data_IF_008667162665
#
_entry.id   IF_008667162665
#
_cell.length_a   1.000
_cell.length_b   1.000
_cell.length_c   1.000
_cell.angle_alpha   90.00
_cell.angle_beta   90.00
_cell.angle_gamma   90.00
#
_symmetry.space_group_name_H-M   'P 1'
#
loop_
_entity.id
_entity.type
_entity.pdbx_description
1 polymer ?
#
# COMPACT_ATOMS: atom_id res chain seq x y z
N UNK A 1 -13.09 9.14 -26.18
CA UNK A 1 -12.08 8.18 -25.16
C UNK A 1 -12.38 8.47 -24.06
N UNK A 2 -12.86 7.43 -23.29
CA UNK A 2 -13.12 7.56 -21.92
C UNK A 2 -12.00 8.26 -21.01
N UNK A 3 -12.34 8.79 -20.01
CA UNK A 3 -11.02 9.64 -18.99
C UNK A 3 -10.47 8.08 -18.42
N UNK A 4 -9.13 8.08 -18.41
CA UNK A 4 -8.22 7.35 -17.63
C UNK A 4 -8.42 7.91 -16.06
N UNK A 5 -8.18 7.04 -15.31
CA UNK A 5 -8.30 7.38 -13.98
C UNK A 5 -6.65 7.64 -13.82
N UNK A 6 -6.50 8.67 -12.66
CA UNK A 6 -5.11 9.16 -12.41
C UNK A 6 -5.27 8.87 -10.52
N UNK A 7 -3.93 8.27 -10.54
CA UNK A 7 -3.33 7.81 -8.90
C UNK A 7 -2.07 8.67 -8.31
N UNK A 8 -2.39 8.98 -7.21
CA UNK A 8 -1.00 9.48 -6.82
C UNK A 8 -0.51 9.31 -5.68
N UNK A 9 0.83 8.12 -6.30
CA UNK A 9 1.19 7.69 -4.57
C UNK A 9 2.46 8.15 -4.36
N UNK A 10 2.06 8.09 -3.15
CA UNK A 10 2.65 9.37 -1.95
C UNK A 10 3.56 8.74 -0.89
N UNK A 11 5.05 8.94 -0.98
CA UNK A 11 5.60 8.84 0.68
C UNK A 11 6.60 7.78 0.32
N UNK A 12 7.21 6.60 1.23
CA UNK A 12 7.88 5.77 0.92
C UNK A 12 8.54 4.84 -0.48
N UNK A 13 9.66 4.92 -0.59
CA UNK A 13 10.22 3.89 -1.40
C UNK A 13 11.72 3.52 -0.95
N UNK A 14 11.98 2.28 -1.59
CA UNK A 14 12.99 1.45 -1.01
C UNK A 14 13.97 0.92 -2.05
N UNK A 15 15.04 0.25 -1.86
CA UNK A 15 15.72 -0.33 -2.69
C UNK A 15 15.79 -1.96 -1.98
N UNK A 16 15.51 -2.72 -2.62
CA UNK A 16 15.50 -3.64 -2.00
C UNK A 16 17.12 -4.64 -2.40
N UNK A 17 17.64 -4.76 -1.10
CA UNK A 17 19.10 -5.34 -1.38
C UNK A 17 19.77 -6.49 -0.70
N UNK A 18 19.71 -7.60 -1.95
CA UNK A 18 19.72 -8.86 -1.74
C UNK A 18 21.58 -8.67 -1.57
N UNK A 19 21.84 -8.79 -0.23
CA UNK A 19 23.40 -8.65 0.33
C UNK A 19 24.51 -10.26 -0.91
N UNK A 20 23.66 -11.69 -0.43
CA UNK A 20 24.14 -12.32 -0.65
C UNK A 20 23.81 -12.76 -2.55
N UNK A 21 23.59 -11.75 -3.27
CA UNK A 21 23.30 -11.89 -4.70
C UNK A 21 23.90 -10.93 -5.11
N UNK A 22 24.30 -9.61 -4.20
CA UNK A 22 24.56 -8.37 -4.97
C UNK A 22 23.92 -8.04 -5.91
N UNK A 23 22.74 -8.16 -5.97
CA UNK A 23 21.41 -7.72 -6.67
C UNK A 23 20.33 -6.45 -5.72
N UNK A 24 19.63 -5.74 -6.54
CA UNK A 24 19.10 -4.62 -6.15
C UNK A 24 17.51 -4.49 -7.13
N UNK A 25 16.65 -4.32 -6.09
CA UNK A 25 15.22 -4.12 -7.11
C UNK A 25 14.76 -3.20 -6.35
N UNK A 26 13.85 -2.32 -7.05
CA UNK A 26 13.28 -0.77 -6.41
C UNK A 26 11.86 -1.44 -6.18
N UNK A 27 11.56 -0.67 -4.72
CA UNK A 27 10.03 -1.31 -4.30
C UNK A 27 9.90 -0.11 -3.46
N UNK A 28 9.08 -0.30 -2.54
CA UNK A 28 8.33 0.63 -1.93
C UNK A 28 6.73 0.63 -1.82
N UNK A 29 5.82 0.67 -0.97
CA UNK A 29 4.29 0.49 -0.82
C UNK A 29 3.59 1.15 -2.33
N UNK A 30 4.12 2.87 -2.11
CA UNK A 30 3.12 3.37 -2.90
C UNK A 30 3.87 3.53 -4.45
N UNK A 31 5.02 2.81 -4.38
CA UNK A 31 6.18 2.74 -5.73
C UNK A 31 5.40 1.43 -6.86
N UNK A 32 5.25 0.89 -5.91
CA UNK A 32 4.78 -0.26 -6.22
C UNK A 32 3.22 -0.36 -6.98
N UNK A 33 2.22 0.57 -6.21
CA UNK A 33 0.81 0.67 -6.44
C UNK A 33 0.88 1.49 -7.59
N UNK A 34 1.75 2.52 -7.68
CA UNK A 34 1.90 3.61 -8.63
C UNK A 34 2.00 2.42 -10.35
N UNK A 35 2.81 1.32 -9.79
CA UNK A 35 3.69 0.93 -11.28
C UNK A 35 2.33 0.00 -11.75
N UNK A 36 1.44 -0.67 -10.71
CA UNK A 36 0.61 -1.82 -10.79
C UNK A 36 -0.59 -1.03 -11.86
N UNK A 37 -1.10 0.44 -10.83
CA UNK A 37 -2.31 1.45 -11.70
C UNK A 37 -1.70 1.23 -13.33
N UNK A 38 -0.47 1.68 -13.72
CA UNK A 38 0.14 1.98 -15.35
C UNK A 38 -0.08 0.47 -16.03
N UNK A 39 -0.03 -0.67 -14.93
CA UNK A 39 -0.18 -2.16 -15.53
C UNK A 39 -1.65 -2.44 -16.08
N UNK A 40 -2.78 -1.61 -15.31
CA UNK A 40 -3.69 -1.69 -15.17
C UNK A 40 -4.38 -0.84 -16.57
N UNK A 41 -3.74 -0.04 -17.18
CA UNK A 41 -4.13 1.05 -17.86
C UNK A 41 -4.67 2.30 -17.67
N UNK A 42 -4.42 2.54 -16.06
CA UNK A 42 -4.69 4.21 -15.36
C UNK A 42 -3.34 4.79 -15.88
N UNK A 43 -3.28 5.96 -15.31
CA UNK A 43 -2.39 6.93 -15.14
C UNK A 43 -1.98 7.13 -13.60
N UNK A 44 -0.63 7.27 -13.18
CA UNK A 44 -0.21 7.09 -12.05
C UNK A 44 1.16 8.28 -12.20
N UNK A 45 1.36 9.00 -10.73
CA UNK A 45 2.93 9.62 -10.36
C UNK A 45 2.72 9.26 -9.15
N UNK A 46 4.14 9.45 -8.93
CA UNK A 46 4.94 9.13 -7.53
C UNK A 46 5.33 10.32 -6.84
N UNK A 47 4.95 10.34 -5.79
CA UNK A 47 5.83 11.68 -4.95
C UNK A 47 6.51 11.29 -3.67
N UNK A 48 7.83 11.15 -3.34
CA UNK A 48 8.31 11.07 -2.70
C UNK A 48 10.33 11.13 -2.23
N UNK A 49 10.93 10.93 -1.84
CA UNK A 49 12.01 11.38 -1.96
C UNK A 49 13.22 10.30 -2.35
N UNK A 50 14.12 10.27 -2.96
CA UNK A 50 15.21 9.75 -3.55
C UNK A 50 16.55 10.55 -2.86
N UNK A 51 17.62 9.80 -3.17
CA UNK A 51 19.17 10.01 -2.40
C UNK A 51 19.68 10.82 -3.80
N UNK A 52 20.85 11.84 -4.03
CA UNK A 52 21.79 12.06 -4.97
C UNK A 52 22.61 10.87 -5.29
N UNK A 53 22.83 9.60 -4.62
CA UNK A 53 23.38 8.35 -4.92
C UNK A 53 22.45 7.83 -6.01
N UNK A 54 23.60 6.54 -6.43
CA UNK A 54 23.44 6.22 -7.69
C UNK A 54 21.90 5.05 -7.36
N UNK A 55 21.42 4.68 -5.98
CA UNK A 55 20.44 4.47 -5.82
C UNK A 55 19.11 5.22 -5.84
N UNK A 56 19.06 6.37 -6.06
CA UNK A 56 18.23 7.44 -6.40
C UNK A 56 18.19 7.20 -7.60
N UNK A 57 19.53 7.66 -8.52
CA UNK A 57 19.29 7.58 -10.64
C UNK A 57 18.19 6.00 -10.83
N UNK A 58 18.99 5.15 -10.23
CA UNK A 58 18.06 3.48 -10.62
C UNK A 58 16.32 3.50 -9.95
N UNK A 59 16.19 4.36 -9.14
CA UNK A 59 14.64 4.28 -8.38
C UNK A 59 13.91 5.15 -9.64
N UNK A 60 14.48 6.69 -9.84
CA UNK A 60 13.70 6.88 -10.84
C UNK A 60 13.74 6.49 -12.17
N UNK A 61 14.97 6.31 -12.91
CA UNK A 61 14.53 5.44 -13.80
C UNK A 61 13.86 4.43 -13.83
N UNK A 62 13.69 3.52 -13.04
CA UNK A 62 12.97 2.61 -12.90
C UNK A 62 11.64 2.49 -12.83
N UNK A 63 11.17 3.95 -12.24
CA UNK A 63 9.57 4.10 -11.96
C UNK A 63 9.39 4.66 -12.96
N UNK A 64 9.95 5.74 -13.81
CA UNK A 64 10.14 6.27 -15.24
C UNK A 64 9.43 5.25 -16.56
N UNK A 65 10.67 4.21 -16.44
CA UNK A 65 10.03 3.26 -17.35
C UNK A 65 9.37 2.42 -17.36
N UNK A 66 8.49 2.28 -16.22
CA UNK A 66 7.06 1.75 -15.99
C UNK A 66 6.14 2.73 -16.19
N UNK A 67 6.70 3.85 -16.84
CA UNK A 67 5.50 5.12 -17.50
C UNK A 67 4.87 5.90 -16.32
N UNK A 68 5.46 6.01 -15.02
CA UNK A 68 5.03 6.22 -13.99
C UNK A 68 5.40 7.88 -14.20
N UNK A 69 4.43 9.17 -13.74
CA UNK A 69 5.06 10.16 -13.33
C UNK A 69 5.87 10.53 -12.41
N UNK A 70 7.19 11.11 -12.23
CA UNK A 70 8.41 10.99 -11.59
C UNK A 70 8.34 12.60 -10.96
N UNK A 71 7.62 13.78 -12.19
CA UNK A 71 7.80 15.11 -12.23
C UNK A 71 7.95 15.56 -10.25
N UNK A 72 7.26 14.91 -9.74
CA UNK A 72 7.55 15.24 -8.42
C UNK A 72 8.06 14.51 -7.15
N UNK A 73 9.37 13.61 -7.49
CA UNK A 73 9.79 12.98 -6.70
C UNK A 73 10.96 14.16 -5.88
N UNK A 74 11.27 14.50 -5.06
CA UNK A 74 12.47 14.63 -4.51
C UNK A 74 13.90 14.03 -4.62
N UNK A 75 14.68 15.09 -4.81
CA UNK A 75 16.07 14.22 -4.94
C UNK A 75 16.91 15.39 -3.94
N UNK A 76 17.14 14.48 -2.69
CA UNK A 76 17.60 15.29 -1.56
C UNK A 76 19.36 14.53 -1.70
N UNK A 77 20.09 15.40 -0.69
CA UNK A 77 21.61 15.29 -0.83
C UNK A 77 21.41 14.22 -0.01
N UNK A 78 21.90 13.01 0.09
CA UNK A 78 22.29 11.58 0.84
C UNK A 78 22.00 10.28 0.17
N UNK A 79 21.37 9.59 0.62
CA UNK A 79 21.59 8.19 0.29
C UNK A 79 20.04 7.99 0.27
N UNK A 80 19.89 6.93 -0.62
CA UNK A 80 18.34 6.48 -1.26
C UNK A 80 17.99 5.26 -0.27
N UNK A 81 16.80 5.31 0.49
CA UNK A 81 16.71 4.07 1.19
C UNK A 81 16.38 2.64 0.65
N UNK A 82 17.55 1.91 1.73
CA UNK A 82 17.48 0.14 1.48
C UNK A 82 16.99 -0.49 2.53
N UNK A 83 16.53 -1.75 2.00
CA UNK A 83 16.26 -2.67 2.78
C UNK A 83 17.23 -3.73 2.03
N UNK A 84 17.91 -4.22 3.67
CA UNK A 84 18.94 -5.41 3.31
C UNK A 84 17.75 -6.65 3.26
N UNK A 85 17.78 -7.52 2.21
CA UNK A 85 17.34 -8.84 2.33
C UNK A 85 18.54 -10.05 2.11
N UNK A 86 18.43 -11.07 2.85
CA UNK A 86 19.17 -12.28 2.62
C UNK A 86 17.76 -13.22 2.69
N UNK A 87 18.78 -14.21 1.80
CA UNK A 87 17.76 -15.68 1.36
C UNK A 87 18.22 -16.86 2.54
N UNK A 88 17.32 -17.22 3.58
CA UNK A 88 17.65 -18.47 4.52
C UNK A 88 16.10 -19.16 3.64
N UNK A 89 17.36 -20.81 3.60
CA UNK A 89 16.35 -22.08 3.37
C UNK A 89 14.91 -21.27 2.40
N UNK A 90 15.25 -20.93 1.13
CA UNK A 90 15.02 -20.55 0.30
C UNK A 90 13.89 -19.34 0.34
N UNK A 91 13.42 -18.75 1.89
CA UNK A 91 12.50 -17.81 2.31
C UNK A 91 13.66 -16.73 2.34
N UNK A 92 12.27 -15.06 1.88
CA UNK A 92 13.10 -13.72 2.51
C UNK A 92 13.20 -13.80 4.11
N UNK A 93 14.34 -12.91 4.26
CA UNK A 93 14.73 -12.82 5.48
C UNK A 93 14.72 -10.81 5.25
N UNK A 94 13.64 -10.37 5.96
CA UNK A 94 14.15 -8.71 6.16
C UNK A 94 15.01 -8.73 7.03
N UNK A 95 16.78 -7.91 6.82
CA UNK A 95 17.29 -7.22 8.04
C UNK A 95 17.62 -5.51 7.98
N UNK A 96 18.49 -5.51 7.74
CA UNK A 96 18.65 -4.48 8.18
C UNK A 96 18.25 -3.02 7.53
N UNK A 97 16.76 -2.14 7.76
CA UNK A 97 16.73 -0.90 6.87
C UNK A 97 16.95 0.28 7.55
N UNK A 98 17.33 1.09 6.03
CA UNK A 98 18.61 2.23 6.25
C UNK A 98 17.36 3.55 5.53
N UNK A 99 17.20 4.42 6.66
CA UNK A 99 15.90 5.45 5.93
C UNK A 99 16.33 6.24 4.70
N UNK A 100 17.18 6.06 4.69
CA UNK A 100 18.25 7.83 4.31
C UNK A 100 17.39 8.74 4.25
N UNK A 101 17.35 9.43 2.38
CA UNK A 101 16.95 10.45 2.69
C UNK A 101 15.46 10.98 2.96
N UNK A 102 14.78 9.62 3.08
CA UNK A 102 13.18 9.58 3.22
C UNK A 102 13.23 10.42 4.87
N UNK A 103 13.79 10.26 5.78
CA UNK A 103 13.79 10.80 7.28
C UNK A 103 13.86 12.60 7.24
N UNK A 104 13.79 13.05 5.91
CA UNK A 104 13.83 14.15 5.86
C UNK A 104 12.77 14.77 4.48
N UNK A 105 12.19 13.75 4.20
CA UNK A 105 10.85 14.06 3.03
C UNK A 105 9.80 14.48 4.08
N UNK A 106 8.94 15.87 3.21
CA UNK A 106 8.03 16.31 3.12
C UNK A 106 7.12 16.77 2.18
N UNK A 107 5.92 16.67 1.96
CA UNK A 107 5.21 17.27 1.25
C UNK A 107 5.51 18.94 1.16
N UNK A 108 6.23 19.40 -0.43
CA UNK A 108 5.81 21.05 -0.16
C UNK A 108 4.43 21.07 -0.87
N UNK A 109 4.25 22.38 -0.57
CA UNK A 109 2.59 23.38 -1.07
C UNK A 109 2.33 22.64 -2.77
N UNK A 110 3.36 23.02 -3.30
CA UNK A 110 3.44 22.35 -4.97
C UNK A 110 3.25 20.81 -5.22
N UNK A 111 3.46 20.26 -4.07
CA UNK A 111 3.26 18.70 -4.53
C UNK A 111 1.97 17.97 -3.63
N UNK A 112 1.65 19.05 -2.71
CA UNK A 112 0.23 18.99 -2.00
C UNK A 112 -0.77 19.49 -3.62
N UNK A 113 -0.70 20.73 -4.11
CA UNK A 113 -0.94 21.11 -5.06
C UNK A 113 -1.12 20.20 -6.69
N UNK A 114 -0.26 19.39 -6.50
CA UNK A 114 0.01 18.50 -7.60
C UNK A 114 -1.20 16.97 -7.50
N UNK A 115 -0.96 16.58 -6.44
CA UNK A 115 -1.28 15.51 -5.96
C UNK A 115 -2.88 15.90 -5.98
N UNK A 116 -3.39 16.91 -5.41
CA UNK A 116 -4.86 17.37 -5.37
C UNK A 116 -5.86 16.98 -7.11
N UNK A 117 -5.18 17.45 -7.99
CA UNK A 117 -5.39 17.21 -9.48
C UNK A 117 -5.46 15.83 -10.12
N UNK A 118 -5.08 14.56 -9.06
CA UNK A 118 -5.92 13.26 -9.40
C UNK A 118 -6.90 12.88 -9.04
N UNK A 119 -7.64 11.63 -9.15
CA UNK A 119 -8.87 11.11 -8.91
C UNK A 119 -9.11 10.87 -7.58
N UNK A 120 -7.42 10.26 -6.85
CA UNK A 120 -7.52 9.31 -5.73
C UNK A 120 -6.00 9.72 -5.21
N UNK A 121 -5.34 9.84 -4.30
CA UNK A 121 -4.11 9.96 -3.37
C UNK A 121 -4.50 8.59 -2.34
N UNK A 122 -3.56 7.65 -2.30
CA UNK A 122 -2.49 6.62 -1.81
C UNK A 122 -1.19 6.52 -1.14
N UNK A 123 -1.29 6.09 0.24
CA UNK A 123 0.06 6.06 0.91
C UNK A 123 -0.82 5.36 1.86
N UNK A 124 0.59 4.56 2.43
CA UNK A 124 0.91 3.75 3.58
C UNK A 124 1.80 4.38 4.71
N UNK A 125 1.31 3.46 5.34
CA UNK A 125 2.08 3.69 7.09
C UNK A 125 3.47 4.38 7.09
N UNK A 126 4.37 4.04 6.11
CA UNK A 126 5.66 4.07 5.89
C UNK A 126 5.45 5.84 5.17
N UNK A 127 4.25 6.04 4.62
CA UNK A 127 4.45 7.49 3.77
C UNK A 127 5.15 8.71 4.62
N UNK A 128 4.79 8.52 5.84
CA UNK A 128 5.24 10.18 6.76
C UNK A 128 4.22 11.35 6.45
N UNK A 129 3.15 10.74 5.76
CA UNK A 129 2.35 12.06 5.30
C UNK A 129 1.12 12.34 5.72
N UNK A 130 0.93 11.64 7.27
CA UNK A 130 -0.78 12.04 8.25
C UNK A 130 -0.47 13.10 8.58
N UNK A 131 0.30 13.73 8.56
CA UNK A 131 0.03 15.60 8.87
C UNK A 131 -0.25 16.45 8.08
N UNK A 132 -0.33 15.85 6.53
CA UNK A 132 -0.86 16.29 5.46
C UNK A 132 -1.89 15.83 4.77
N UNK A 133 -2.20 14.87 5.29
CA UNK A 133 -3.83 14.22 5.10
C UNK A 133 -5.23 14.76 4.95
N UNK A 134 -5.18 15.67 6.65
CA UNK A 134 -6.47 16.71 6.11
C UNK A 134 -6.34 17.49 5.09
N UNK A 135 -4.98 17.94 4.40
CA UNK A 135 -5.33 18.77 3.39
C UNK A 135 -5.77 18.48 2.27
N UNK A 136 -5.31 17.08 2.05
CA UNK A 136 -5.57 16.46 0.26
C UNK A 136 -7.14 15.79 0.78
N UNK A 137 -7.64 14.89 1.86
CA UNK A 137 -8.26 14.43 1.69
C UNK A 137 -9.96 15.64 1.71
N UNK A 138 -9.98 16.68 2.01
CA UNK A 138 -10.61 17.61 1.40
C UNK A 138 -10.83 17.38 0.09
N UNK A 139 -10.45 17.73 -0.90
CA UNK A 139 -10.55 17.24 -2.38
C UNK A 139 -10.39 16.64 -3.42
N UNK A 140 -9.77 15.25 -2.65
CA UNK A 140 -9.75 14.00 -3.77
C UNK A 140 -9.43 12.79 -2.21
N UNK A 141 -10.61 11.79 -2.54
CA UNK A 141 -10.32 10.41 -1.90
C UNK A 141 -8.76 10.08 -1.42
N UNK A 142 -8.81 9.68 -0.13
CA UNK A 142 -7.58 8.91 0.26
C UNK A 142 -7.88 6.87 0.25
N UNK A 143 -6.93 6.47 -0.23
CA UNK A 143 -6.31 5.22 0.13
C UNK A 143 -5.38 5.21 0.80
N UNK A 144 -5.09 4.46 1.88
CA UNK A 144 -4.52 4.14 3.12
C UNK A 144 -3.88 2.65 3.34
N UNK A 145 -2.93 2.20 3.20
CA UNK A 145 -2.63 1.03 3.60
C UNK A 145 -1.59 1.34 5.01
N UNK A 146 -2.57 0.09 5.81
CA UNK A 146 -2.04 0.04 7.46
C UNK A 146 -0.99 -1.10 7.97
N UNK A 147 -0.99 -1.68 6.48
CA UNK A 147 -0.06 -2.91 6.47
C UNK A 147 -1.39 -3.69 7.71
N UNK A 148 0.19 -4.41 8.51
CA UNK A 148 -0.29 -5.09 9.38
C UNK A 148 0.05 -4.59 10.71
N UNK A 149 -0.02 -3.19 10.71
CA UNK A 149 0.28 -2.12 12.28
C UNK A 149 -0.71 -1.68 12.60
N UNK A 150 -2.15 -2.59 12.93
CA UNK A 150 -3.56 -2.48 12.90
C UNK A 150 -3.39 -1.68 14.21
N UNK A 151 -1.94 -1.82 15.07
CA UNK A 151 -1.83 -1.15 16.79
C UNK A 151 -0.77 -0.04 16.50
N UNK A 152 -0.49 0.07 15.32
CA UNK A 152 0.16 2.05 15.76
C UNK A 152 -0.51 2.92 15.71
N UNK A 153 0.17 3.82 16.15
CA UNK A 153 -0.77 5.28 16.70
C UNK A 153 -0.66 6.10 15.26
N UNK A 154 -0.58 5.95 14.36
CA UNK A 154 -0.54 6.50 13.37
C UNK A 154 -1.53 6.07 12.61
N UNK A 155 -2.45 4.77 12.90
CA UNK A 155 -3.96 4.27 12.67
C UNK A 155 -5.27 5.54 12.90
N UNK A 156 -4.76 5.78 14.54
CA UNK A 156 -5.59 6.66 14.98
C UNK A 156 -5.44 8.28 14.00
N UNK A 157 -4.10 8.42 13.97
CA UNK A 157 -3.77 10.02 13.14
C UNK A 157 -4.41 9.97 11.95
N UNK A 158 -4.49 8.99 11.30
CA UNK A 158 -5.35 8.77 9.83
C UNK A 158 -6.32 8.68 9.56
N UNK A 159 -6.48 7.37 10.40
CA UNK A 159 -7.81 6.82 9.75
C UNK A 159 -9.26 8.11 9.38
N UNK A 160 -9.67 8.99 9.82
CA UNK A 160 -10.51 10.08 9.78
C UNK A 160 -10.08 10.61 8.92
N UNK A 161 -9.01 10.54 7.84
CA UNK A 161 -9.57 11.41 6.80
C UNK A 161 -9.14 10.30 5.40
N UNK A 162 -9.28 8.80 5.96
CA UNK A 162 -8.99 8.05 4.56
C UNK A 162 -10.04 7.76 4.46
N UNK A 163 -10.52 7.36 2.60
CA UNK A 163 -11.90 6.80 2.17
C UNK A 163 -11.82 5.63 1.87
N UNK A 164 -10.48 4.78 1.32
CA UNK A 164 -10.47 3.48 1.23
C UNK A 164 -9.13 2.54 2.42
N UNK A 165 -9.65 2.25 3.34
CA UNK A 165 -8.56 1.58 4.12
C UNK A 165 -8.27 -0.07 4.05
N UNK A 166 -6.66 -0.54 3.86
CA UNK A 166 -6.39 -1.16 4.04
C UNK A 166 -5.98 -1.88 4.91
N UNK A 167 -6.16 -3.17 5.27
CA UNK A 167 -5.26 -4.02 6.71
C UNK A 167 -4.66 -5.36 5.45
N UNK A 168 -3.28 -5.65 6.44
CA UNK A 168 -3.00 -7.41 6.08
C UNK A 168 -2.60 -7.98 7.33
N UNK A 169 -3.42 -9.09 6.99
CA UNK A 169 -3.09 -10.22 8.48
C UNK A 169 -2.72 -11.40 7.68
N UNK A 170 -1.74 -11.76 8.25
CA UNK A 170 -0.51 -13.03 8.02
C UNK A 170 -0.97 -14.02 9.11
N UNK A 171 -0.64 -15.40 9.23
CA UNK A 171 -0.69 -16.28 10.46
C UNK A 171 -0.21 -15.35 11.74
N UNK A 172 0.86 -14.80 11.86
CA UNK A 172 1.57 -14.36 13.16
C UNK A 172 0.75 -12.57 13.11
N UNK A 173 0.49 -11.90 12.28
CA UNK A 173 -0.19 -10.66 12.71
C UNK A 173 -1.93 -10.93 12.69
N UNK A 174 -2.36 -12.14 12.59
CA UNK A 174 -3.80 -12.20 12.94
C UNK A 174 -3.51 -13.03 14.77
N UNK A 175 -2.14 -13.68 14.99
CA UNK A 175 -1.80 -13.59 16.62
C UNK A 175 -2.25 -12.68 17.28
N UNK A 176 -0.88 -11.52 17.05
CA UNK A 176 -1.03 -10.69 17.68
C UNK A 176 -1.65 -9.90 17.85
N UNK A 177 -2.96 -9.91 16.36
CA UNK A 177 -4.49 -9.11 17.03
C UNK A 177 -5.31 -9.81 17.98
N UNK A 178 -5.21 -10.70 17.98
CA UNK A 178 -5.49 -11.65 18.96
C UNK A 178 -5.66 -11.49 20.25
N UNK A 179 -4.00 -11.28 20.58
CA UNK A 179 -3.68 -11.23 22.13
C UNK A 179 -3.54 -9.88 22.25
N UNK A 180 -3.80 -8.54 21.33
CA UNK A 180 -4.16 -7.04 21.63
C UNK A 180 -6.01 -6.91 21.58
N UNK A 181 -6.54 -7.55 21.05
CA UNK A 181 -8.06 -7.26 20.86
C UNK A 181 -8.61 -6.88 21.94
N UNK A 182 -7.90 -7.61 23.05
CA UNK A 182 -8.82 -7.04 24.54
C UNK A 182 -8.35 -5.83 24.93
N UNK A 183 -7.37 -5.23 24.36
CA UNK A 183 -6.63 -3.88 24.92
C UNK A 183 -7.11 -3.21 24.01
N UNK A 184 -8.23 -2.96 22.94
CA UNK A 184 -8.47 -2.15 22.31
C UNK A 184 -9.49 -1.36 22.43
N UNK A 185 -10.22 -1.87 23.80
CA UNK A 185 -11.36 -1.12 23.86
C UNK A 185 -13.04 -1.90 23.08
N UNK A 186 -12.68 -2.94 21.83
CA UNK A 186 -13.60 -3.58 21.23
C UNK A 186 -14.70 -4.50 21.98
N UNK A 187 -15.65 -4.83 21.71
CA UNK A 187 -16.79 -5.49 21.92
C UNK A 187 -16.27 -7.13 22.32
N UNK A 188 -16.27 -7.66 23.23
CA UNK A 188 -16.23 -9.00 23.30
C UNK A 188 -16.38 -9.72 22.45
N UNK A 189 -15.65 -10.99 21.52
CA UNK A 189 -16.25 -12.31 20.42
C UNK A 189 -15.45 -13.02 20.78
N UNK A 190 -15.89 -14.29 20.29
CA UNK A 190 -16.02 -15.71 20.52
C UNK A 190 -14.84 -16.29 19.92
N UNK A 191 -15.02 -15.89 18.28
CA UNK A 191 -13.74 -16.03 17.72
C UNK A 191 -13.20 -14.55 16.53
N UNK A 192 -11.87 -15.09 16.06
CA UNK A 192 -11.04 -14.17 15.04
C UNK A 192 -11.50 -13.63 14.26
N UNK A 193 -12.35 -14.36 13.65
CA UNK A 193 -13.44 -13.15 12.48
C UNK A 193 -14.36 -12.20 12.98
N UNK A 194 -15.21 -12.89 14.32
CA UNK A 194 -15.83 -11.96 14.91
C UNK A 194 -14.98 -10.82 15.32
N UNK A 195 -14.01 -10.88 15.91
CA UNK A 195 -12.93 -9.99 16.35
C UNK A 195 -12.55 -8.71 15.51
N UNK A 196 -12.23 -9.43 14.24
CA UNK A 196 -11.61 -8.79 12.93
C UNK A 196 -12.71 -8.00 12.09
N UNK A 197 -14.11 -8.21 12.02
CA UNK A 197 -15.18 -7.66 12.03
C UNK A 197 -15.54 -6.44 12.71
N UNK A 198 -15.89 -6.74 14.14
CA UNK A 198 -16.01 -5.65 14.53
C UNK A 198 -14.44 -4.63 14.81
N UNK A 199 -13.20 -4.99 15.11
CA UNK A 199 -12.36 -4.10 14.69
C UNK A 199 -12.77 -2.93 13.23
N UNK A 200 -12.99 -3.66 12.48
CA UNK A 200 -13.05 -3.35 10.65
C UNK A 200 -14.51 -2.19 11.08
N UNK A 201 -15.52 -2.78 11.57
CA UNK A 201 -16.88 -1.83 11.76
C UNK A 201 -16.05 -0.36 13.17
N UNK A 202 -15.33 -0.70 13.69
CA UNK A 202 -14.58 0.32 14.80
C UNK A 202 -14.13 1.25 13.71
N UNK A 203 -13.37 0.68 13.15
CA UNK A 203 -12.17 1.56 12.27
C UNK A 203 -13.14 2.59 11.09
N UNK A 204 -14.44 1.40 10.48
CA UNK A 204 -14.90 2.47 9.64
C UNK A 204 -15.85 3.46 9.93
N UNK A 205 -16.05 3.38 11.40
CA UNK A 205 -17.01 4.90 11.80
C UNK A 205 -16.58 6.09 12.31
N UNK A 206 -14.62 5.54 12.03
CA UNK A 206 -14.10 7.17 12.41
C UNK A 206 -13.96 7.29 11.54
N UNK A 207 -13.88 7.32 9.59
CA UNK A 207 -14.19 7.40 8.51
C UNK A 207 -13.86 7.22 7.42
N UNK A 208 -13.31 5.87 7.23
CA UNK A 208 -13.54 5.25 5.83
C UNK A 208 -14.71 4.38 5.16
N UNK A 209 -15.22 5.08 3.87
CA UNK A 209 -15.86 4.56 3.53
C UNK A 209 -16.19 2.66 3.32
N UNK A 210 -15.00 2.29 2.94
CA UNK A 210 -14.39 0.67 2.86
C UNK A 210 -13.28 0.70 2.96
N UNK A 211 -13.51 -0.19 4.24
CA UNK A 211 -12.12 -1.55 4.64
C UNK A 211 -12.20 -2.61 4.45
N UNK A 212 -10.84 -2.63 4.01
CA UNK A 212 -10.27 -4.39 3.08
C UNK A 212 -9.36 -5.14 4.21
N UNK A 213 -9.37 -5.98 5.09
CA UNK A 213 -8.33 -6.84 5.27
C UNK A 213 -8.19 -8.06 4.87
N UNK A 214 -7.02 -7.72 3.94
CA UNK A 214 -6.28 -8.88 3.22
C UNK A 214 -5.82 -10.10 4.12
N UNK A 215 -6.08 -11.40 4.14
CA UNK A 215 -5.72 -12.57 4.73
C UNK A 215 -4.89 -13.58 4.30
N UNK A 216 -3.61 -12.63 3.24
CA UNK A 216 -3.03 -13.75 2.87
C UNK A 216 -3.73 -14.91 2.04
N UNK A 217 -3.09 -16.35 1.50
CA UNK A 217 -3.87 -17.55 1.48
C UNK A 217 -5.76 -17.56 1.82
N UNK A 218 -5.85 -16.91 2.58
CA UNK A 218 -7.87 -17.06 2.92
C UNK A 218 -7.90 -16.02 2.78
N UNK A 219 -7.74 -14.96 1.18
CA UNK A 219 -8.53 -14.17 0.62
C UNK A 219 -8.83 -13.01 1.51
N UNK A 220 -9.95 -12.47 1.30
CA UNK A 220 -9.87 -11.16 1.92
C UNK A 220 -11.38 -10.86 2.29
N UNK A 221 -11.55 -9.99 3.19
CA UNK A 221 -12.69 -9.25 3.95
C UNK A 221 -12.90 -7.82 3.69
N UNK A 222 -13.99 -7.87 3.07
CA UNK A 222 -14.40 -5.75 3.18
C UNK A 222 -15.39 -5.51 3.91
N UNK A 223 -15.81 -4.46 4.01
CA UNK A 223 -16.65 -3.99 5.01
C UNK A 223 -17.26 -2.57 4.52
N UNK A 224 -18.44 -1.92 3.88
CA UNK A 224 -18.47 -0.51 3.58
C UNK A 224 -19.47 0.17 4.63
N UNK A 225 -19.79 -0.26 5.39
CA UNK A 225 -20.68 0.71 6.48
C UNK A 225 -21.84 -0.06 6.60
N UNK A 226 -22.74 -0.95 5.75
CA UNK A 226 -23.61 -1.64 5.64
C UNK A 226 -23.90 -2.77 5.24
N UNK A 227 -22.77 -3.74 4.59
CA UNK A 227 -22.58 -4.94 3.93
C UNK A 227 -21.07 -5.32 4.10
N UNK A 228 -20.97 -6.85 4.11
CA UNK A 228 -19.94 -7.55 4.19
C UNK A 228 -19.63 -8.26 2.93
N UNK A 229 -18.54 -7.84 2.68
CA UNK A 229 -18.22 -8.69 1.18
C UNK A 229 -16.76 -9.66 1.41
N UNK A 230 -16.46 -10.82 0.87
CA UNK A 230 -15.67 -11.68 0.85
C UNK A 230 -15.13 -12.76 -0.71
N UNK A 231 -13.90 -12.55 -0.75
CA UNK A 231 -12.85 -12.98 -2.17
C UNK A 231 -12.62 -13.86 -1.25
N UNK A 232 -12.45 -14.83 -1.89
CA UNK A 232 -11.09 -15.99 -1.45
C UNK A 232 -9.72 -15.61 -2.94
N UNK A 233 -8.85 -16.65 -3.13
CA UNK A 233 -7.84 -16.10 -3.59
C UNK A 233 -8.33 -16.90 -5.37
N UNK A 234 -7.16 -16.64 -6.39
CA UNK A 234 -6.93 -16.58 -7.33
C UNK A 234 -5.71 -17.87 -7.43
N UNK A 235 -6.28 -19.15 -7.55
CA UNK A 235 -5.25 -20.10 -7.77
C UNK A 235 -4.28 -19.30 -9.21
N UNK A 236 -3.23 -20.06 -8.81
CA UNK A 236 -1.97 -19.28 -9.62
C UNK A 236 -0.66 -20.47 -9.15
N UNK A 237 0.36 -19.87 -10.03
CA UNK A 237 1.46 -20.67 -9.46
C UNK A 237 2.48 -20.02 -8.93
N UNK A 238 2.60 -20.07 -7.56
CA UNK A 238 3.75 -18.82 -6.94
C UNK A 238 5.00 -18.96 -7.39
N UNK A 239 5.49 -17.86 -7.72
CA UNK A 239 7.13 -17.89 -7.41
C UNK A 239 7.70 -16.47 -6.92
N UNK A 240 6.99 -16.09 -6.31
CA UNK A 240 7.59 -14.89 -5.13
C UNK A 240 5.87 -14.39 -4.71
N UNK A 241 6.11 -13.78 -3.81
CA UNK A 241 4.84 -12.83 -3.15
C UNK A 241 5.25 -11.53 -2.53
N UNK A 242 6.44 -10.59 -3.32
CA UNK A 242 6.87 -9.51 -3.12
C UNK A 242 5.98 -8.93 -4.04
N UNK A 243 5.25 -7.63 -3.16
CA UNK A 243 4.23 -6.51 -4.06
C UNK A 243 2.94 -7.10 -4.27
N UNK A 244 2.40 -8.19 -3.38
CA UNK A 244 0.90 -9.47 -3.55
C UNK A 244 0.24 -8.18 -2.95
N UNK A 245 0.14 -7.55 -1.75
CA UNK A 245 -0.63 -6.47 -1.13
C UNK A 245 -0.87 -5.54 -1.91
N UNK A 246 0.10 -4.66 -2.34
CA UNK A 246 0.21 -3.59 -2.92
C UNK A 246 -0.59 -3.63 -4.64
N UNK A 247 -0.35 -4.93 -5.27
CA UNK A 247 -1.02 -5.04 -6.28
C UNK A 247 -2.37 -5.28 -5.96
N UNK A 248 -2.40 -5.80 -4.82
CA UNK A 248 -4.51 -6.55 -4.49
C UNK A 248 -4.92 -4.73 -4.63
N UNK A 249 -4.06 -4.03 -3.85
CA UNK A 249 -4.44 -2.66 -3.53
C UNK A 249 -4.56 -2.16 -4.68
N UNK A 250 -3.85 -1.98 -5.76
CA UNK A 250 -4.10 -1.13 -6.87
C UNK A 250 -5.27 -1.97 -7.98
N UNK A 251 -5.20 -3.16 -7.76
CA UNK A 251 -6.60 -3.39 -8.58
C UNK A 251 -7.50 -3.66 -8.43
N UNK A 252 -7.93 -3.37 -6.98
CA UNK A 252 -9.14 -2.78 -5.98
C UNK A 252 -9.56 -1.29 -6.40
N UNK A 253 -8.08 -0.59 -6.33
CA UNK A 253 -8.57 1.24 -6.36
C UNK A 253 -8.88 1.30 -8.45
N UNK A 254 -8.00 0.07 -9.09
CA UNK A 254 -8.40 0.38 -10.13
C UNK A 254 -9.99 0.19 -10.57
N UNK A 255 -10.36 -0.85 -10.06
CA UNK A 255 -12.20 -1.52 -10.17
C UNK A 255 -12.60 0.10 -9.57
N UNK A 256 -12.40 -0.02 -8.22
CA UNK A 256 -13.75 1.38 -7.58
C UNK A 256 -13.44 2.69 -8.78
N UNK A 257 -12.73 3.16 -9.07
CA UNK A 257 -12.13 4.21 -9.23
C UNK A 257 -13.01 3.98 -11.17
N UNK A 258 -12.89 2.88 -11.11
CA UNK A 258 -13.92 2.74 -12.58
C UNK A 258 -15.27 2.23 -12.60
N UNK A 259 -15.93 2.36 -11.73
CA UNK A 259 -17.38 2.12 -10.76
C UNK A 259 -17.35 0.78 -10.72
N UNK A 260 -17.07 -0.07 -11.01
CA UNK A 260 -16.92 -1.42 -9.86
C UNK A 260 -17.82 -1.03 -8.89
N UNK A 261 -18.46 -2.45 -8.33
CA UNK A 261 -18.66 -2.50 -6.81
C UNK A 261 -17.78 -3.04 -5.97
N UNK A 262 -17.37 -2.98 -4.91
CA UNK A 262 -16.75 -3.63 -3.73
C UNK A 262 -16.08 -4.87 -3.89
N UNK A 263 -17.50 -5.76 -4.42
CA UNK A 263 -17.07 -6.92 -4.56
C UNK A 263 -16.44 -7.28 -5.45
N UNK A 264 -16.74 -6.79 -6.97
CA UNK A 264 -16.04 -6.88 -8.64
C UNK A 264 -14.91 -6.31 -7.87
N UNK A 265 -14.17 -5.24 -7.43
CA UNK A 265 -13.05 -4.44 -6.94
C UNK A 265 -12.18 -5.38 -6.14
N UNK A 266 -12.38 -5.83 -5.00
CA UNK A 266 -11.78 -7.15 -4.63
C UNK A 266 -11.49 -8.46 -5.38
N UNK A 267 -12.45 -8.65 -6.65
CA UNK A 267 -12.12 -9.47 -7.35
C UNK A 267 -11.16 -9.22 -8.15
N UNK A 268 -10.93 -7.93 -8.73
CA UNK A 268 -10.09 -7.17 -9.51
C UNK A 268 -8.44 -7.06 -9.15
N UNK A 269 -8.49 -6.36 -7.63
CA UNK A 269 -7.43 -7.04 -6.60
C UNK A 269 -7.30 -8.27 -6.47
N UNK A 270 -7.63 -9.23 -6.27
CA UNK A 270 -6.81 -10.65 -6.37
C UNK A 270 -6.70 -11.34 -7.75
N UNK A 271 -7.20 -10.79 -8.50
CA UNK A 271 -6.53 -11.14 -10.13
C UNK A 271 -5.32 -10.28 -10.45
N UNK A 272 -5.01 -8.57 -10.10
CA UNK A 272 -3.87 -8.39 -10.06
C UNK A 272 -2.83 -9.18 -9.59
N UNK A 273 -3.43 -9.64 -8.02
CA UNK A 273 -2.38 -10.07 -7.26
C UNK A 273 -1.83 -11.41 -7.25
N UNK A 274 -2.57 -12.29 -8.41
CA UNK A 274 -2.11 -13.67 -8.92
C UNK A 274 -1.54 -13.52 -9.70
N UNK A 275 -1.57 -12.23 -10.84
CA UNK A 275 -0.04 -12.49 -11.65
C UNK A 275 0.90 -11.83 -11.09
N UNK A 276 0.67 -10.79 -9.60
CA UNK A 276 2.52 -10.43 -9.29
C UNK A 276 3.08 -11.43 -8.93
N UNK A 277 2.28 -12.46 -8.01
CA UNK A 277 3.19 -13.47 -7.86
C UNK A 277 3.34 -14.65 -8.15
N UNK A 278 3.23 -14.13 -9.75
CA UNK A 278 3.61 -15.35 -10.80
C UNK A 278 4.93 -15.21 -10.99
N UNK A 279 5.77 -14.53 -11.00
CA UNK A 279 7.12 -13.66 -11.32
C UNK A 279 7.91 -13.36 -10.53
N UNK A 280 9.35 -13.09 -10.66
CA UNK A 280 10.04 -12.51 -9.61
C UNK A 280 10.17 -11.49 -9.19
N UNK A 281 10.13 -10.91 -8.00
CA UNK A 281 10.36 -9.25 -7.74
C UNK A 281 9.03 -8.50 -7.88
N UNK A 282 8.93 -7.23 -7.45
CA UNK A 282 7.46 -6.80 -7.31
C UNK A 282 7.01 -6.64 -8.76
N UNK A 283 7.48 -6.02 -9.68
CA UNK A 283 7.44 -5.56 -10.33
C UNK A 283 8.68 -5.79 -11.98
#
# INVERSE_FOLDING_TARGET
MDRKIRVAAIGDNCIDYYDSLNESYPGGNPVNIAVYIKRLGGESSYTGAVGTDSFGKIMISAIQNKGVDTSHIQVLDGKTAVTHVDIVDGDRVFGKYEEGVLADFKLREQDISFIKKHDLAVTGIWGMIEDELPLISKEIPVAFDFANKFANPIVEKAIPYVTYAFFSFDEESLNEFRQKYHSMGLKEKENCTEQLKEFMKAMQQKGPKVIIATLGKNGSIGYDGNSWYRFGIIECKVVDTMGAGDSFIAGFLYGILNGLNVQDSMEAGAQNSAVTIGYQGAW
#
